data_IF_033510817357
#
_entry.id   IF_033510817357
#
_cell.length_a   1.000
_cell.length_b   1.000
_cell.length_c   1.000
_cell.angle_alpha   90.00
_cell.angle_beta   90.00
_cell.angle_gamma   90.00
#
_symmetry.space_group_name_H-M   'P 1'
#
loop_
_entity.id
_entity.type
_entity.pdbx_description
1 polymer ?
#
# COMPACT_ATOMS: atom_id res chain seq x y z
N UNK A 1 -79.53 -6.60 -44.50
CA UNK A 1 -79.07 -5.65 -43.83
C UNK A 1 -77.61 -5.40 -43.14
N UNK A 2 -76.32 -5.00 -44.22
CA UNK A 2 -75.10 -5.55 -43.21
C UNK A 2 -74.63 -3.78 -42.56
N UNK A 3 -74.13 -4.19 -41.60
CA UNK A 3 -73.17 -2.85 -40.72
C UNK A 3 -71.78 -3.46 -40.85
N UNK A 4 -71.52 -2.76 -41.43
CA UNK A 4 -69.58 -3.31 -41.24
C UNK A 4 -69.07 -2.26 -40.15
N UNK A 5 -68.14 -3.34 -39.28
CA UNK A 5 -67.87 -2.32 -37.84
C UNK A 5 -66.19 -1.84 -37.98
N UNK A 6 -65.15 -1.32 -38.17
CA UNK A 6 -64.20 -0.59 -38.83
C UNK A 6 -63.44 -1.07 -37.22
N UNK A 7 -62.71 -1.88 -36.72
CA UNK A 7 -61.10 -2.27 -36.08
C UNK A 7 -60.51 -1.08 -36.28
N UNK A 8 -59.92 -0.26 -35.57
CA UNK A 8 -58.89 0.81 -35.48
C UNK A 8 -58.01 -0.36 -34.27
N UNK A 9 -56.86 -0.76 -35.28
CA UNK A 9 -55.67 -1.26 -34.08
C UNK A 9 -54.96 -0.08 -33.77
N UNK A 10 -54.54 0.32 -32.75
CA UNK A 10 -53.91 1.30 -32.02
C UNK A 10 -52.50 0.63 -31.67
N UNK A 11 -51.52 0.60 -32.78
CA UNK A 11 -50.10 0.74 -32.39
C UNK A 11 -49.53 1.04 -31.30
N UNK A 12 -49.24 0.22 -29.67
CA UNK A 12 -48.69 1.38 -29.25
C UNK A 12 -46.85 1.26 -29.01
N UNK A 13 -46.86 2.22 -29.11
CA UNK A 13 -44.45 1.92 -29.27
C UNK A 13 -44.62 1.93 -27.58
N UNK A 14 -44.06 1.05 -27.48
CA UNK A 14 -43.19 0.66 -25.78
C UNK A 14 -41.54 0.81 -26.55
N UNK A 15 -40.85 2.69 -26.42
CA UNK A 15 -39.83 2.99 -26.47
C UNK A 15 -39.50 2.27 -25.06
N UNK A 16 -38.20 1.45 -25.01
CA UNK A 16 -37.36 0.80 -24.30
C UNK A 16 -36.44 1.59 -24.30
N UNK A 17 -36.10 2.44 -22.99
CA UNK A 17 -35.29 3.70 -22.83
C UNK A 17 -33.88 2.65 -22.25
N UNK A 18 -33.41 2.09 -23.16
CA UNK A 18 -31.90 1.22 -22.54
C UNK A 18 -30.90 2.99 -21.99
N UNK A 19 -30.78 2.46 -20.68
CA UNK A 19 -30.08 3.52 -20.13
C UNK A 19 -28.39 2.58 -19.66
N UNK A 20 -28.07 3.77 -21.17
CA UNK A 20 -26.57 2.86 -20.62
C UNK A 20 -25.84 3.37 -19.91
N UNK A 21 -25.34 3.19 -19.01
CA UNK A 21 -24.94 3.25 -17.67
C UNK A 21 -22.76 3.44 -18.78
N UNK A 22 -22.80 4.64 -18.89
CA UNK A 22 -21.31 4.45 -19.18
C UNK A 22 -20.62 4.49 -17.94
N UNK A 23 -20.08 3.34 -17.39
CA UNK A 23 -18.63 3.15 -16.64
C UNK A 23 -17.70 4.16 -17.74
N UNK A 24 -17.64 5.23 -16.75
CA UNK A 24 -15.73 5.37 -17.37
C UNK A 24 -14.88 5.15 -16.60
N UNK A 25 -14.45 3.96 -17.37
CA UNK A 25 -13.50 3.88 -17.10
C UNK A 25 -12.02 4.74 -16.83
N UNK A 26 -11.92 4.94 -15.40
CA UNK A 26 -10.77 5.59 -15.05
C UNK A 26 -9.63 5.06 -15.38
N UNK A 27 -8.94 5.86 -16.74
CA UNK A 27 -7.93 5.16 -17.00
C UNK A 27 -6.94 6.39 -15.84
N UNK A 28 -6.31 4.80 -15.42
CA UNK A 28 -4.90 5.34 -14.96
C UNK A 28 -3.92 5.81 -15.38
N UNK A 29 -3.91 6.92 -15.36
CA UNK A 29 -3.09 7.81 -16.67
C UNK A 29 -2.15 7.66 -15.37
N UNK A 30 -0.78 7.54 -16.03
CA UNK A 30 0.02 6.68 -14.66
C UNK A 30 0.73 8.56 -14.59
N UNK A 31 -0.18 8.89 -14.06
CA UNK A 31 0.41 9.74 -12.35
C UNK A 31 1.99 9.12 -12.06
N UNK A 32 3.10 9.49 -12.10
CA UNK A 32 4.13 8.88 -10.74
C UNK A 32 3.70 8.44 -9.33
N UNK A 33 3.77 7.46 -8.81
CA UNK A 33 3.21 7.54 -6.96
C UNK A 33 4.22 9.09 -6.83
N UNK A 34 3.36 10.02 -6.07
CA UNK A 34 3.93 10.89 -5.32
C UNK A 34 5.30 10.84 -4.22
N UNK A 35 6.48 10.70 -4.63
CA UNK A 35 7.50 10.61 -3.71
C UNK A 35 7.42 12.09 -2.51
N UNK A 36 7.69 11.80 -1.24
CA UNK A 36 7.36 12.85 -0.36
C UNK A 36 8.58 13.94 -0.51
N UNK A 37 9.67 13.31 -0.43
CA UNK A 37 10.81 13.96 -0.03
C UNK A 37 12.16 13.19 -0.88
N UNK A 38 13.14 13.50 -1.40
CA UNK A 38 14.55 12.86 -1.86
C UNK A 38 15.13 12.58 -0.60
N UNK A 39 15.28 12.94 0.22
CA UNK A 39 16.00 12.99 1.50
C UNK A 39 15.77 12.03 2.45
N UNK A 40 16.40 10.73 3.13
CA UNK A 40 16.17 9.99 3.94
C UNK A 40 15.65 10.83 5.09
N UNK A 41 14.46 10.96 6.00
CA UNK A 41 13.94 11.13 7.42
C UNK A 41 15.47 10.88 8.51
N UNK A 42 15.58 12.23 8.69
CA UNK A 42 16.77 12.45 10.11
C UNK A 42 16.16 11.31 10.96
N UNK A 43 17.02 10.73 11.74
CA UNK A 43 16.97 9.96 12.98
C UNK A 43 15.79 8.58 12.46
N UNK A 44 15.10 8.32 11.31
CA UNK A 44 14.33 7.23 11.12
C UNK A 44 14.99 5.43 11.86
N UNK A 45 15.82 5.81 12.13
CA UNK A 45 16.46 4.46 12.80
C UNK A 45 16.58 4.33 13.84
N UNK A 46 15.86 5.51 15.13
CA UNK A 46 15.41 5.50 16.04
C UNK A 46 14.17 5.57 16.29
N UNK A 47 13.55 5.26 15.54
CA UNK A 47 12.09 4.90 15.74
C UNK A 47 11.37 3.92 16.23
N UNK A 48 10.32 4.07 17.04
CA UNK A 48 9.74 2.98 18.05
C UNK A 48 9.08 1.60 16.97
N UNK A 49 9.91 0.63 17.04
CA UNK A 49 9.30 -0.54 16.62
C UNK A 49 8.02 -1.09 16.77
N UNK A 50 6.95 -0.97 15.52
CA UNK A 50 5.75 -1.42 14.91
C UNK A 50 5.34 -2.86 14.89
N UNK A 51 6.60 -3.61 14.36
CA UNK A 51 6.51 -4.80 14.19
C UNK A 51 7.76 -5.46 13.40
N UNK A 52 7.55 -6.53 13.29
CA UNK A 52 9.11 -7.39 12.72
C UNK A 52 8.01 -8.27 11.66
N UNK A 53 8.81 -8.45 10.06
CA UNK A 53 8.34 -9.31 9.08
C UNK A 53 9.82 -10.70 8.51
N UNK A 54 9.11 -11.98 8.27
CA UNK A 54 9.89 -12.44 7.07
C UNK A 54 8.66 -12.49 6.12
N UNK A 55 9.27 -12.27 4.44
CA UNK A 55 8.49 -12.49 3.94
C UNK A 55 9.48 -13.42 2.62
N UNK A 56 8.79 -14.42 2.38
CA UNK A 56 9.69 -15.52 1.53
C UNK A 56 9.39 -15.07 0.08
N UNK A 57 9.66 -16.18 -0.43
CA UNK A 57 9.43 -16.01 -1.88
C UNK A 57 10.54 -15.56 -2.95
N UNK A 58 10.59 -14.94 -3.59
CA UNK A 58 11.29 -13.67 -4.38
C UNK A 58 12.53 -12.54 -3.28
N UNK A 59 10.91 -12.11 -2.49
CA UNK A 59 11.80 -11.09 -1.35
C UNK A 59 12.82 -11.61 -0.57
N UNK A 60 12.43 -12.75 -0.08
CA UNK A 60 13.12 -13.58 1.09
C UNK A 60 14.39 -12.49 2.12
N UNK A 61 13.46 -11.58 2.42
CA UNK A 61 14.13 -10.92 3.33
C UNK A 61 13.16 -10.58 4.58
N UNK A 62 14.44 -10.07 5.82
CA UNK A 62 13.92 -9.54 6.82
C UNK A 62 13.48 -8.55 7.17
N UNK A 63 12.56 -8.02 8.10
CA UNK A 63 11.61 -6.51 7.96
C UNK A 63 11.59 -6.06 9.22
N UNK A 64 12.17 -4.98 9.65
CA UNK A 64 11.75 -4.18 10.68
C UNK A 64 11.29 -2.92 10.46
N UNK A 65 9.52 -2.61 10.61
CA UNK A 65 8.74 -1.72 10.55
C UNK A 65 8.58 -0.56 11.66
N UNK A 66 9.14 0.76 11.27
CA UNK A 66 9.55 1.41 12.52
C UNK A 66 7.97 2.43 12.43
N UNK A 67 8.30 3.23 13.18
CA UNK A 67 6.92 4.62 13.07
C UNK A 67 7.64 5.63 13.81
N UNK A 68 7.18 7.11 13.31
CA UNK A 68 7.57 8.20 13.98
C UNK A 68 6.49 7.97 15.33
N UNK A 69 6.68 9.07 16.23
CA UNK A 69 5.35 9.36 17.19
C UNK A 69 4.38 9.42 16.89
N UNK A 70 4.02 9.72 15.85
CA UNK A 70 2.71 9.70 15.62
C UNK A 70 2.07 8.65 14.92
N UNK A 71 2.65 8.08 14.05
CA UNK A 71 2.03 6.43 13.91
C UNK A 71 2.20 5.88 14.77
N UNK A 72 3.20 5.45 15.86
CA UNK A 72 3.29 5.01 17.10
C UNK A 72 1.98 5.11 17.76
N UNK A 73 1.51 6.29 18.06
CA UNK A 73 0.34 6.86 18.62
C UNK A 73 -1.08 6.45 18.02
N UNK A 74 -1.18 6.78 17.02
CA UNK A 74 -2.18 6.37 15.92
C UNK A 74 -2.25 4.39 16.03
N UNK A 75 -1.20 3.87 15.91
CA UNK A 75 -1.37 1.96 16.72
C UNK A 75 -2.06 2.02 17.34
N UNK A 76 -1.45 2.26 18.84
CA UNK A 76 -1.92 2.36 20.47
C UNK A 76 -3.02 2.40 20.24
N UNK A 77 -3.95 3.53 19.85
CA UNK A 77 -5.13 3.82 20.16
C UNK A 77 -6.08 3.34 18.43
N UNK A 78 -5.61 2.29 17.96
CA UNK A 78 -6.68 2.03 16.85
C UNK A 78 -6.95 3.11 16.16
N UNK A 79 -6.28 4.19 15.74
CA UNK A 79 -7.29 5.08 15.17
C UNK A 79 -6.54 5.27 14.12
N UNK A 80 -7.90 4.96 13.01
CA UNK A 80 -8.26 5.11 11.35
C UNK A 80 -9.13 6.29 10.74
N UNK A 81 -8.62 6.83 10.06
CA UNK A 81 -7.16 6.79 9.02
C UNK A 81 -6.02 7.58 9.90
N UNK A 82 -4.90 7.25 9.91
CA UNK A 82 -3.46 7.92 10.42
C UNK A 82 -3.56 9.50 10.37
N UNK A 83 -3.54 10.11 11.42
CA UNK A 83 -3.12 11.24 11.37
C UNK A 83 -2.04 11.90 10.03
N UNK A 84 -2.62 13.03 9.28
CA UNK A 84 -1.32 13.60 8.87
C UNK A 84 -0.24 13.95 9.50
N UNK A 85 0.95 13.59 9.01
CA UNK A 85 2.12 13.52 9.59
C UNK A 85 2.49 12.33 10.03
N UNK A 86 2.11 11.05 10.34
CA UNK A 86 2.54 9.82 10.58
C UNK A 86 3.43 9.75 9.33
N UNK A 87 4.54 9.02 9.97
CA UNK A 87 5.39 8.30 9.03
C UNK A 87 6.07 6.81 9.57
N UNK A 88 5.69 5.75 8.63
CA UNK A 88 6.31 4.94 8.89
C UNK A 88 7.22 4.01 7.49
N UNK A 89 8.39 3.60 8.40
CA UNK A 89 9.72 2.90 7.55
C UNK A 89 10.16 1.58 8.02
N UNK A 90 10.16 0.98 6.67
CA UNK A 90 9.78 -0.61 6.14
C UNK A 90 11.49 -0.65 6.04
N UNK A 91 12.37 -1.07 6.87
CA UNK A 91 13.95 -1.42 6.96
C UNK A 91 14.16 -2.88 6.22
N UNK A 92 14.58 -3.39 5.65
CA UNK A 92 14.46 -4.74 4.69
C UNK A 92 16.28 -5.57 4.75
N UNK A 93 16.41 -6.40 5.31
CA UNK A 93 17.46 -6.92 5.26
C UNK A 93 17.45 -8.38 4.36
N UNK A 94 18.32 -9.21 3.36
CA UNK A 94 18.18 -10.51 3.43
C UNK A 94 18.10 -11.38 4.75
N UNK A 95 17.76 -12.62 4.38
CA UNK A 95 17.23 -13.60 5.13
C UNK A 95 17.95 -14.42 5.22
N UNK A 96 19.10 -14.95 6.37
CA UNK A 96 19.92 -15.48 5.97
C UNK A 96 20.58 -16.55 7.02
N UNK A 97 20.99 -17.76 6.95
CA UNK A 97 20.99 -18.80 7.79
C UNK A 97 22.37 -17.84 8.59
N UNK A 98 22.76 -17.83 9.98
CA UNK A 98 23.45 -17.55 11.05
C UNK A 98 24.21 -19.12 11.05
N UNK A 99 25.12 -19.23 10.48
CA UNK A 99 26.12 -20.31 10.67
C UNK A 99 26.37 -20.41 12.38
N UNK A 100 27.46 -19.34 12.89
CA UNK A 100 27.63 -19.24 14.18
C UNK A 100 26.65 -20.23 15.19
N UNK A 101 25.39 -19.90 14.80
CA UNK A 101 24.41 -19.86 15.64
C UNK A 101 23.84 -21.14 15.42
N UNK A 102 23.92 -21.54 14.80
CA UNK A 102 23.09 -22.90 13.89
C UNK A 102 24.33 -24.33 14.28
N UNK A 103 25.65 -23.67 14.27
CA UNK A 103 26.59 -24.25 14.30
C UNK A 103 26.76 -25.28 16.18
N UNK A 104 26.28 -24.22 17.17
CA UNK A 104 26.22 -24.38 18.56
C UNK A 104 24.55 -25.25 18.63
N UNK A 105 23.56 -25.13 18.05
CA UNK A 105 22.78 -25.56 18.01
C UNK A 105 22.46 -27.13 17.20
N UNK A 106 23.35 -27.58 16.63
CA UNK A 106 23.84 -28.75 16.13
C UNK A 106 22.81 -29.13 14.88
N UNK A 107 22.37 -27.86 14.26
CA UNK A 107 20.91 -28.04 13.11
C UNK A 107 20.43 -26.41 12.91
N UNK A 108 20.30 -26.25 11.50
CA UNK A 108 19.48 -25.03 11.30
C UNK A 108 17.82 -24.40 11.46
N UNK A 109 18.44 -23.36 12.14
CA UNK A 109 16.98 -23.08 13.06
C UNK A 109 17.37 -21.65 13.21
N UNK A 110 18.74 -21.09 13.14
CA UNK A 110 18.71 -19.59 12.84
C UNK A 110 19.00 -18.97 12.30
N UNK A 111 18.11 -17.71 11.90
CA UNK A 111 18.33 -16.62 10.87
C UNK A 111 18.82 -15.05 11.73
N UNK A 112 19.50 -14.70 10.56
CA UNK A 112 20.08 -12.98 10.75
C UNK A 112 19.72 -12.47 9.83
N UNK A 113 19.71 -10.96 10.05
CA UNK A 113 19.74 -10.23 8.57
C UNK A 113 21.13 -10.10 8.13
N UNK A 114 20.86 -10.38 6.31
CA UNK A 114 22.53 -10.34 6.13
C UNK A 114 22.25 -8.95 5.53
N UNK A 115 22.67 -8.39 3.98
CA UNK A 115 22.92 -7.64 3.62
C UNK A 115 22.08 -6.46 3.71
N UNK A 116 21.75 -5.11 3.65
CA UNK A 116 20.72 -4.20 4.16
C UNK A 116 20.52 -4.08 2.25
N UNK A 117 19.23 -4.21 1.80
CA UNK A 117 18.85 -4.12 0.67
C UNK A 117 17.58 -3.03 0.22
N UNK A 118 16.76 -2.41 0.90
CA UNK A 118 16.23 -0.85 0.85
C UNK A 118 15.91 -0.51 2.20
N UNK A 119 14.93 0.27 1.80
CA UNK A 119 14.47 1.32 3.23
C UNK A 119 12.95 2.12 2.18
N UNK A 120 11.99 1.87 2.84
CA UNK A 120 10.66 2.30 2.41
C UNK A 120 10.30 3.12 3.37
N UNK A 121 9.68 4.06 2.94
CA UNK A 121 8.53 5.16 3.67
C UNK A 121 7.29 4.90 2.50
N UNK A 122 5.85 5.15 3.91
CA UNK A 122 4.72 5.47 3.87
C UNK A 122 4.66 7.22 4.80
N UNK A 123 4.13 8.09 4.03
CA UNK A 123 4.09 9.45 4.69
C UNK A 123 2.84 9.81 4.27
N UNK A 124 2.55 10.07 5.65
CA UNK A 124 0.42 10.52 5.45
C UNK A 124 0.34 11.76 4.95
N UNK A 125 -0.02 12.56 4.13
CA UNK A 125 -0.97 13.85 4.12
C UNK A 125 -1.55 13.79 3.51
N UNK A 126 -3.02 13.94 3.62
CA UNK A 126 -4.39 13.95 3.38
C UNK A 126 -4.80 14.61 2.18
N UNK A 127 -3.63 15.91 2.01
CA UNK A 127 -4.28 16.51 1.29
C UNK A 127 -2.91 16.90 -0.22
N UNK A 128 -2.09 16.43 0.03
CA UNK A 128 -0.85 16.18 -0.56
C UNK A 128 -0.91 14.64 -1.42
N UNK A 129 -1.46 13.92 -0.84
CA UNK A 129 -1.39 12.49 -1.48
C UNK A 129 -3.25 12.20 -1.65
N UNK A 130 -3.82 12.72 -1.98
CA UNK A 130 -5.36 12.30 -1.93
C UNK A 130 -5.47 11.20 -3.07
N UNK A 131 -4.72 11.51 -4.69
CA UNK A 131 -4.92 10.37 -5.21
C UNK A 131 -4.24 9.43 -4.62
N UNK A 132 -3.73 8.55 -3.58
CA UNK A 132 -2.65 7.63 -2.87
C UNK A 132 -3.61 7.40 -1.75
N UNK A 133 -4.90 7.83 -1.52
CA UNK A 133 -5.71 7.98 0.11
C UNK A 133 -4.93 8.69 1.00
N UNK A 134 -4.02 9.69 0.48
CA UNK A 134 -3.49 10.22 1.44
C UNK A 134 -2.10 9.63 1.91
N UNK A 135 -1.44 8.66 1.45
CA UNK A 135 -0.02 8.02 1.62
C UNK A 135 1.09 8.44 0.21
N UNK A 136 1.93 9.27 0.52
CA UNK A 136 3.38 9.33 0.13
C UNK A 136 3.82 7.95 -0.36
N UNK A 137 4.66 8.19 -1.28
CA UNK A 137 5.56 6.77 -1.38
C UNK A 137 7.05 7.04 -1.16
N UNK A 138 7.50 6.50 -0.63
CA UNK A 138 9.60 7.00 -1.26
C UNK A 138 10.52 5.30 -0.94
N UNK A 139 11.09 5.05 -1.93
CA UNK A 139 12.08 4.11 -1.60
C UNK A 139 14.00 4.44 -1.82
N UNK A 140 14.55 3.78 -0.55
CA UNK A 140 15.69 4.35 -0.83
C UNK A 140 16.79 2.75 -1.00
N UNK A 141 17.43 2.58 -1.49
CA UNK A 141 18.72 2.07 -1.79
C UNK A 141 20.03 2.25 -1.80
N UNK A 142 20.83 1.54 -0.91
CA UNK A 142 22.20 2.20 -0.61
C UNK A 142 22.30 4.11 -0.23
N UNK A 143 21.48 4.39 0.46
CA UNK A 143 20.99 5.58 1.23
C UNK A 143 20.97 6.53 0.04
N UNK A 144 19.98 6.36 -1.40
CA UNK A 144 19.88 6.92 -2.67
C UNK A 144 18.22 6.54 -2.79
N UNK A 145 17.64 7.76 -3.43
CA UNK A 145 16.28 7.27 -3.65
C UNK A 145 16.40 6.62 -4.86
N UNK A 146 15.50 5.66 -4.97
CA UNK A 146 15.14 4.98 -6.17
C UNK A 146 14.29 6.01 -7.61
N UNK A 147 14.17 5.75 -8.85
CA UNK A 147 13.62 5.96 -9.78
C UNK A 147 11.97 6.53 -9.22
N UNK A 148 11.21 7.39 -9.57
CA UNK A 148 9.73 7.45 -9.57
C UNK A 148 9.40 6.37 -9.99
N UNK A 149 9.95 5.61 -11.21
CA UNK A 149 9.20 4.59 -12.06
C UNK A 149 8.94 3.01 -11.41
N UNK A 150 10.48 3.13 -10.48
CA UNK A 150 10.50 1.72 -9.67
C UNK A 150 9.14 1.99 -8.63
N UNK A 151 8.75 2.94 -8.22
CA UNK A 151 7.28 3.49 -7.67
C UNK A 151 5.95 2.64 -7.79
N UNK A 152 5.90 2.56 -9.23
CA UNK A 152 4.54 2.75 -9.62
C UNK A 152 3.84 1.45 -9.16
N UNK A 153 4.24 0.54 -8.46
CA UNK A 153 3.12 -0.51 -8.11
C UNK A 153 2.98 -0.19 -6.44
N UNK A 154 3.65 0.84 -6.02
CA UNK A 154 3.59 1.04 -4.10
C UNK A 154 1.93 0.99 -3.98
N UNK A 155 1.35 1.81 -4.79
CA UNK A 155 0.03 1.91 -4.20
C UNK A 155 -0.86 0.98 -4.61
N UNK A 156 -0.74 0.72 -6.38
CA UNK A 156 -1.58 -0.41 -6.11
C UNK A 156 -1.77 -1.89 -5.70
N UNK A 157 -0.47 -2.29 -5.05
CA UNK A 157 -0.24 -3.26 -4.46
C UNK A 157 -0.75 -2.82 -2.55
N UNK A 158 -0.65 -2.04 -2.36
CA UNK A 158 -1.57 -1.12 -0.68
C UNK A 158 -2.86 -1.16 -0.75
N UNK A 159 -3.63 -0.47 -2.00
CA UNK A 159 -4.95 -1.04 -2.22
C UNK A 159 -5.78 -2.08 -1.88
N UNK A 160 -5.50 -3.76 -1.26
CA UNK A 160 -6.60 -4.07 -1.06
C UNK A 160 -6.28 -4.43 0.34
N UNK A 161 -5.77 -3.68 1.00
CA UNK A 161 -5.64 -3.72 2.60
C UNK A 161 -6.07 -1.71 3.02
N UNK A 162 -6.99 -0.93 1.88
CA UNK A 162 -7.42 0.35 2.20
C UNK A 162 -8.19 0.38 3.54
N UNK A 163 -9.14 -0.52 3.89
CA UNK A 163 -9.88 -0.63 5.17
C UNK A 163 -8.96 -0.47 6.40
N UNK A 164 -7.82 -0.33 6.19
CA UNK A 164 -6.50 -0.14 7.67
C UNK A 164 -5.99 0.29 6.92
N UNK A 165 -6.47 1.64 6.46
CA UNK A 165 -5.82 2.48 5.57
C UNK A 165 -4.38 2.24 5.03
N UNK A 166 -4.78 1.07 3.95
CA UNK A 166 -3.63 1.05 3.37
C UNK A 166 -2.11 0.46 3.91
N UNK A 167 -2.07 0.25 4.92
CA UNK A 167 -1.14 -0.88 5.68
C UNK A 167 -0.96 -2.30 5.80
N UNK A 168 -0.05 -2.60 5.32
CA UNK A 168 0.13 -4.39 5.78
C UNK A 168 0.16 -4.72 7.46
N UNK A 169 0.97 -3.71 7.72
CA UNK A 169 1.41 -4.34 8.91
C UNK A 169 0.58 -3.77 10.12
N UNK A 170 0.28 -4.73 11.11
CA UNK A 170 -0.14 -4.11 12.51
C UNK A 170 0.64 -4.37 13.97
N UNK A 171 0.44 -3.74 14.41
CA UNK A 171 0.94 -3.18 15.92
C UNK A 171 1.80 -4.44 16.67
N UNK A 172 2.05 -4.93 16.51
CA UNK A 172 2.93 -5.98 17.64
C UNK A 172 3.09 -5.13 18.67
N UNK A 173 2.95 -6.05 19.91
CA UNK A 173 2.46 -5.41 21.23
C UNK A 173 4.15 -5.74 21.62
#
# INVERSE_FOLDING_TARGET
>A
MKLIGCMLAGVGLLAAGLMYMRFAAVRADGASEPIFDVKLPAGYRDWKLISVAHEEGNLNDLRAVLGNDIAIKAYRNGKLPFPDGAIIARLAWKYVPSEENNKVFGREQSFVTGDATNVQFMVKDSRKYAATGGWGFAQFSDGRPVDAAALGGCFACHVPVAARDYLFTKYAP
#
